data_IF_991136011647
#
_entry.id   IF_991136011647
#
_cell.length_a   1.000
_cell.length_b   1.000
_cell.length_c   1.000
_cell.angle_alpha   90.00
_cell.angle_beta   90.00
_cell.angle_gamma   90.00
#
_symmetry.space_group_name_H-M   'P 1'
#
loop_
_entity.id
_entity.type
_entity.pdbx_description
1 polymer ?
#
# COMPACT_ATOMS: atom_id res chain seq x y z
N UNK A 1 -11.25 16.25 21.98
CA UNK A 1 -9.85 16.15 21.76
C UNK A 1 -9.76 14.99 21.17
N UNK A 2 -9.10 14.88 19.99
CA UNK A 2 -8.70 13.83 19.10
C UNK A 2 -6.94 13.83 19.43
N UNK A 3 -6.38 13.08 20.50
CA UNK A 3 -5.07 13.43 20.35
C UNK A 3 -4.34 12.19 19.46
N UNK A 4 -3.07 12.79 18.91
CA UNK A 4 -2.38 12.03 18.34
C UNK A 4 -2.55 10.84 18.56
N UNK A 5 -2.49 10.52 19.45
CA UNK A 5 -2.09 8.82 19.85
C UNK A 5 -3.64 7.82 19.42
N UNK A 6 -5.34 8.89 19.85
CA UNK A 6 -6.05 8.03 19.47
C UNK A 6 -6.22 7.84 17.76
N UNK A 7 -5.83 8.66 17.13
CA UNK A 7 -5.93 8.96 15.52
C UNK A 7 -4.80 7.59 14.92
N UNK A 8 -3.77 7.92 15.38
CA UNK A 8 -2.79 6.44 15.27
C UNK A 8 -2.81 4.69 15.52
N UNK A 9 -3.90 4.94 17.05
CA UNK A 9 -4.35 3.74 17.16
C UNK A 9 -5.49 3.28 16.22
N UNK A 10 -6.53 4.05 16.13
CA UNK A 10 -7.39 4.06 15.20
C UNK A 10 -7.30 3.33 13.85
N UNK A 11 -5.84 4.57 13.01
CA UNK A 11 -5.62 3.74 11.88
C UNK A 11 -4.63 2.40 12.51
N UNK A 12 -4.29 2.38 13.49
CA UNK A 12 -3.71 0.80 13.52
C UNK A 12 -4.37 -0.61 13.76
N UNK A 13 -5.54 -0.26 14.31
CA UNK A 13 -6.45 -1.17 14.42
C UNK A 13 -7.37 -1.24 13.14
N UNK A 14 -7.76 -0.09 12.52
CA UNK A 14 -8.96 -0.11 11.54
C UNK A 14 -8.46 0.49 10.29
N UNK A 15 -8.83 -0.38 9.25
CA UNK A 15 -8.35 0.52 7.86
C UNK A 15 -8.98 2.03 7.42
N UNK A 16 -8.60 2.83 6.58
CA UNK A 16 -9.16 3.90 6.82
C UNK A 16 -10.24 4.41 6.00
N UNK A 17 -10.17 3.50 4.98
CA UNK A 17 -11.55 3.46 4.57
C UNK A 17 -12.94 2.48 5.26
N UNK A 18 -12.81 1.78 5.98
CA UNK A 18 -13.53 1.11 6.66
C UNK A 18 -14.48 2.11 7.54
N UNK A 19 -13.63 2.96 7.98
CA UNK A 19 -14.08 3.97 9.15
C UNK A 19 -15.03 4.69 8.87
N UNK A 20 -16.54 4.83 9.76
CA UNK A 20 -17.41 5.89 8.98
C UNK A 20 -16.91 7.26 8.82
N UNK A 21 -17.63 7.69 8.00
CA UNK A 21 -17.62 9.04 6.62
C UNK A 21 -16.69 10.20 7.77
N UNK A 22 -17.65 10.41 8.85
CA UNK A 22 -17.64 11.28 9.96
C UNK A 22 -16.06 10.99 10.73
N UNK A 23 -15.76 10.50 10.49
CA UNK A 23 -14.51 9.71 11.38
C UNK A 23 -13.09 10.04 10.49
N UNK A 24 -13.53 9.51 9.46
CA UNK A 24 -12.32 9.77 8.24
C UNK A 24 -11.99 11.18 7.71
N UNK A 25 -13.43 12.23 8.37
CA UNK A 25 -13.23 13.36 8.07
C UNK A 25 -12.62 13.95 9.47
N UNK A 26 -12.82 13.79 10.59
CA UNK A 26 -12.17 14.41 11.53
C UNK A 26 -10.50 14.21 11.69
N UNK A 27 -10.50 12.86 11.26
CA UNK A 27 -8.59 11.88 11.39
C UNK A 27 -8.05 12.84 10.15
N UNK A 28 -8.48 12.91 8.92
CA UNK A 28 -7.78 14.00 8.11
C UNK A 28 -7.98 14.96 8.38
N UNK A 29 -8.89 15.82 9.03
CA UNK A 29 -8.69 17.21 9.38
C UNK A 29 -7.42 17.62 10.28
N UNK A 30 -7.32 16.47 11.36
CA UNK A 30 -6.76 16.30 12.36
C UNK A 30 -4.79 15.62 11.67
N UNK A 31 -4.76 15.24 10.83
CA UNK A 31 -3.41 14.76 10.39
C UNK A 31 -3.03 15.50 9.75
N UNK A 32 -3.94 16.64 8.51
CA UNK A 32 -3.41 17.94 8.26
C UNK A 32 -3.32 19.22 8.68
N UNK A 33 -3.61 19.22 10.62
CA UNK A 33 -3.20 20.61 11.26
C UNK A 33 -2.32 19.89 12.05
N UNK A 34 -2.22 18.65 12.50
CA UNK A 34 -0.96 17.98 12.87
C UNK A 34 0.86 18.07 12.68
N UNK A 35 1.40 18.85 12.88
CA UNK A 35 3.01 18.91 12.65
C UNK A 35 3.32 17.76 13.05
N UNK A 36 2.98 17.10 14.56
CA UNK A 36 3.63 15.71 14.82
C UNK A 36 3.06 14.64 14.44
N UNK A 37 2.20 14.64 14.51
CA UNK A 37 1.14 13.13 13.82
C UNK A 37 1.32 13.20 11.92
N UNK A 38 1.06 14.44 11.98
CA UNK A 38 0.77 14.77 10.05
C UNK A 38 1.23 14.03 9.18
N UNK A 39 2.73 13.89 9.07
CA UNK A 39 3.71 12.92 8.50
C UNK A 39 3.22 11.80 8.47
N UNK A 40 3.40 11.22 9.74
CA UNK A 40 3.38 9.66 9.94
C UNK A 40 2.10 9.08 9.60
N UNK A 41 0.90 9.66 10.05
CA UNK A 41 -0.36 9.32 9.62
C UNK A 41 -0.81 9.59 8.19
N UNK A 42 -0.56 10.48 7.72
CA UNK A 42 -1.10 10.68 6.41
C UNK A 42 -0.32 9.93 5.71
N UNK A 43 1.08 8.85 5.78
CA UNK A 43 2.14 7.94 5.09
C UNK A 43 1.25 6.78 5.49
N UNK A 44 -0.03 6.47 6.55
CA UNK A 44 -0.19 5.50 6.85
C UNK A 44 -1.58 5.55 6.03
N UNK A 45 -2.32 6.46 5.76
CA UNK A 45 -3.68 6.68 4.94
C UNK A 45 -3.31 6.42 3.71
N UNK A 46 -1.88 6.82 3.26
CA UNK A 46 -1.51 6.59 1.69
C UNK A 46 -1.24 4.93 1.26
N UNK A 47 -0.94 4.61 2.62
CA UNK A 47 -0.26 2.92 2.29
C UNK A 47 -1.74 2.28 2.51
N UNK A 48 -2.80 2.55 3.47
CA UNK A 48 -3.88 2.41 3.36
C UNK A 48 -4.64 2.03 1.57
N UNK A 49 -4.59 3.12 0.88
CA UNK A 49 -5.37 3.59 -0.26
C UNK A 49 -4.44 2.58 -1.52
N UNK A 50 -3.33 2.64 -1.11
CA UNK A 50 -2.22 2.16 -2.03
C UNK A 50 -2.69 0.56 -1.90
N UNK A 51 -2.60 -0.29 -0.75
CA UNK A 51 -3.88 -1.62 -0.10
C UNK A 51 -5.01 -1.89 -1.06
N UNK A 52 -5.94 -0.82 -0.92
CA UNK A 52 -6.99 -0.92 -1.52
C UNK A 52 -6.96 -0.99 -2.85
N UNK A 53 -5.91 0.02 -3.33
CA UNK A 53 -5.91 -0.38 -4.86
C UNK A 53 -5.24 -1.79 -5.41
N UNK A 54 -4.57 -2.16 -4.95
CA UNK A 54 -3.56 -3.38 -5.09
C UNK A 54 -4.91 -4.67 -4.87
N UNK A 55 -5.89 -4.34 -4.04
CA UNK A 55 -6.80 -5.70 -3.70
C UNK A 55 -7.51 -5.57 -4.67
N UNK A 56 -8.22 -4.04 -5.22
CA UNK A 56 -9.02 -4.20 -6.40
C UNK A 56 -9.14 -4.20 -7.98
N UNK A 57 -7.12 -4.32 -7.64
CA UNK A 57 -6.43 -4.71 -9.42
C UNK A 57 -6.01 -6.33 -9.00
N UNK A 58 -5.85 -7.07 -7.70
CA UNK A 58 -5.43 -8.04 -7.59
C UNK A 58 -7.15 -9.10 -8.19
N UNK A 59 -7.77 -8.24 -7.25
CA UNK A 59 -9.29 -9.14 -7.45
C UNK A 59 -10.17 -9.28 -9.15
N UNK A 60 -9.29 -8.19 -9.99
CA UNK A 60 -9.72 -7.74 -11.37
C UNK A 60 -8.62 -8.47 -12.40
N UNK A 61 -7.72 -8.97 -11.70
CA UNK A 61 -6.74 -9.86 -12.73
C UNK A 61 -6.68 -11.09 -11.68
N UNK A 62 -7.33 -11.40 -11.20
CA UNK A 62 -7.53 -12.92 -10.48
C UNK A 62 -7.86 -13.68 -11.29
N UNK A 63 -6.97 -13.46 -12.52
CA UNK A 63 -7.28 -14.71 -13.84
C UNK A 63 -6.48 -15.61 -13.25
N UNK A 64 -7.32 -16.69 -12.83
CA UNK A 64 -6.69 -17.98 -12.64
C UNK A 64 -6.02 -18.56 -14.04
N UNK A 65 -6.29 -17.76 -15.15
CA UNK A 65 -5.87 -18.60 -16.27
C UNK A 65 -4.16 -18.55 -16.18
N UNK A 66 -3.46 -18.06 -15.43
CA UNK A 66 -1.68 -18.02 -15.33
C UNK A 66 -1.19 -18.10 -14.25
N UNK A 67 -2.03 -18.53 -12.99
CA UNK A 67 -1.89 -18.91 -11.52
C UNK A 67 -0.46 -20.34 -11.92
N UNK A 68 -0.43 -21.21 -12.96
CA UNK A 68 0.70 -22.14 -12.88
C UNK A 68 1.69 -22.12 -14.56
N UNK A 69 1.26 -20.54 -14.92
CA UNK A 69 2.49 -20.16 -15.97
C UNK A 69 3.69 -19.68 -15.56
N UNK A 70 4.65 -20.67 -15.20
CA UNK A 70 5.89 -20.66 -14.98
C UNK A 70 7.00 -20.30 -15.75
N UNK A 71 7.44 -19.36 -15.93
CA UNK A 71 8.53 -19.10 -17.65
C UNK A 71 9.23 -20.21 -17.61
N UNK A 72 9.32 -20.89 -19.11
CA UNK A 72 10.13 -21.72 -19.43
C UNK A 72 11.43 -20.99 -18.92
N UNK A 73 12.43 -22.29 -18.86
CA UNK A 73 13.78 -22.01 -18.42
C UNK A 73 14.83 -21.22 -18.92
N UNK A 74 14.30 -21.20 -20.17
CA UNK A 74 15.85 -20.64 -21.54
C UNK A 74 15.00 -19.34 -21.22
N UNK A 75 13.67 -18.72 -21.10
CA UNK A 75 13.50 -17.33 -20.72
C UNK A 75 13.87 -16.90 -19.40
N UNK A 76 14.12 -17.58 -18.54
CA UNK A 76 14.72 -17.57 -16.78
C UNK A 76 15.97 -17.26 -17.09
N UNK A 77 16.69 -18.15 -17.68
CA UNK A 77 17.81 -17.87 -18.10
C UNK A 77 17.75 -16.54 -18.51
N UNK A 78 17.78 -16.20 -19.31
CA UNK A 78 17.68 -14.76 -20.45
C UNK A 78 17.26 -13.48 -19.20
N UNK A 79 16.34 -13.41 -18.44
CA UNK A 79 15.89 -12.53 -17.44
C UNK A 79 16.72 -12.87 -16.56
N UNK A 80 17.48 -13.52 -15.66
CA UNK A 80 18.63 -13.83 -14.70
C UNK A 80 20.03 -12.79 -15.27
N UNK A 81 20.08 -13.30 -16.46
CA UNK A 81 21.55 -12.31 -17.38
C UNK A 81 21.36 -11.09 -17.32
N UNK A 82 20.12 -10.88 -17.50
CA UNK A 82 19.41 -9.24 -17.98
C UNK A 82 19.64 -8.04 -16.66
N UNK A 83 19.52 -8.78 -15.40
CA UNK A 83 19.42 -8.75 -14.03
C UNK A 83 21.01 -8.39 -13.48
N UNK A 84 21.60 -9.34 -14.28
CA UNK A 84 22.92 -9.26 -13.32
C UNK A 84 24.00 -8.53 -14.61
N UNK A 85 23.22 -8.38 -15.78
CA UNK A 85 24.44 -7.22 -16.72
C UNK A 85 23.86 -5.46 -16.20
N UNK A 86 22.57 -5.60 -15.76
CA UNK A 86 22.27 -4.19 -15.49
C UNK A 86 22.36 -4.03 -14.12
N UNK A 87 23.16 -5.19 -12.98
CA UNK A 87 23.49 -4.76 -11.55
C UNK A 87 24.88 -4.44 -12.11
N UNK A 88 25.81 -4.85 -12.79
CA UNK A 88 27.27 -4.85 -13.16
C UNK A 88 27.36 -3.81 -13.93
N UNK A 89 26.52 -3.32 -14.73
CA UNK A 89 26.45 -1.81 -15.51
C UNK A 89 26.39 -0.72 -14.64
N UNK A 90 26.22 -0.69 -13.57
CA UNK A 90 26.13 0.65 -12.38
C UNK A 90 27.44 -0.06 -11.68
#
# INVERSE_FOLDING_TARGET
>A
MFTCKQVSESLNKTHFYTLPKWKQCMIKMHVKLCVFCGKYNNQVIDNHTMCQHFKENEASVNDSRYAHESLKDARKAALKERIRESINSK
#
